data_IF_701384785707
#
_entry.id   IF_701384785707
#
_cell.length_a   1.000
_cell.length_b   1.000
_cell.length_c   1.000
_cell.angle_alpha   90.00
_cell.angle_beta   90.00
_cell.angle_gamma   90.00
#
_symmetry.space_group_name_H-M   'P 1'
#
loop_
_entity.id
_entity.type
_entity.pdbx_description
1 polymer ?
#
# COMPACT_ATOMS: atom_id res chain seq x y z
N UNK A 1 -19.29 -35.09 16.97
CA UNK A 1 -18.67 -34.27 16.66
C UNK A 1 -16.91 -34.25 17.25
N UNK A 2 -15.79 -34.10 17.10
CA UNK A 2 -14.85 -34.31 17.98
C UNK A 2 -14.58 -32.86 18.53
N UNK A 3 -14.41 -32.43 19.87
CA UNK A 3 -14.10 -30.82 19.88
C UNK A 3 -12.89 -30.23 19.70
N UNK A 4 -12.35 -31.02 19.48
CA UNK A 4 -10.43 -30.66 18.95
C UNK A 4 -10.59 -30.80 17.75
N UNK A 5 -11.18 -31.31 16.59
CA UNK A 5 -11.35 -30.39 15.35
C UNK A 5 -12.40 -28.79 14.91
N UNK A 6 -13.23 -29.07 15.83
CA UNK A 6 -14.02 -27.70 15.97
C UNK A 6 -13.44 -26.34 16.85
N UNK A 7 -12.06 -26.60 17.62
CA UNK A 7 -11.22 -25.55 18.26
C UNK A 7 -10.31 -25.53 17.46
N UNK A 8 -9.52 -26.39 16.28
CA UNK A 8 -9.14 -25.92 15.61
C UNK A 8 -8.98 -24.74 14.30
N UNK A 9 -10.63 -25.38 13.95
CA UNK A 9 -10.83 -25.09 13.00
C UNK A 9 -11.25 -23.41 13.01
N UNK A 10 -11.86 -23.05 14.49
CA UNK A 10 -12.04 -21.93 14.84
C UNK A 10 -10.87 -20.93 15.21
N UNK A 11 -9.71 -21.63 15.64
CA UNK A 11 -8.44 -20.98 16.00
C UNK A 11 -8.30 -20.53 14.57
N UNK A 12 -7.94 -21.46 13.29
CA UNK A 12 -7.16 -21.24 12.12
C UNK A 12 -8.05 -19.94 11.79
N UNK A 13 -9.63 -20.11 11.60
CA UNK A 13 -10.30 -18.86 11.05
C UNK A 13 -10.06 -17.71 11.84
N UNK A 14 -9.58 -17.47 13.31
CA UNK A 14 -9.22 -16.58 13.37
C UNK A 14 -8.31 -15.79 13.72
N UNK A 15 -7.05 -16.42 13.40
CA UNK A 15 -5.98 -16.29 12.93
C UNK A 15 -5.61 -15.62 11.60
N UNK A 16 -5.83 -16.71 10.89
CA UNK A 16 -6.09 -16.24 9.36
C UNK A 16 -6.91 -15.05 9.00
N UNK A 17 -7.98 -14.83 9.51
CA UNK A 17 -8.52 -13.52 9.49
C UNK A 17 -8.24 -11.93 9.88
N UNK A 18 -7.53 -12.57 11.30
CA UNK A 18 -6.84 -11.25 11.37
C UNK A 18 -5.38 -11.01 10.65
N UNK A 19 -4.97 -11.98 10.06
CA UNK A 19 -3.90 -11.54 9.18
C UNK A 19 -4.40 -10.95 7.24
N UNK A 20 -5.56 -11.50 6.94
CA UNK A 20 -6.00 -11.03 5.98
C UNK A 20 -6.57 -9.74 5.94
N UNK A 21 -7.21 -9.03 7.22
CA UNK A 21 -7.91 -8.00 7.54
C UNK A 21 -6.85 -7.06 7.60
N UNK A 22 -5.16 -7.05 8.26
CA UNK A 22 -4.31 -6.21 7.86
C UNK A 22 -3.05 -6.39 7.04
N UNK A 23 -3.47 -7.48 5.79
CA UNK A 23 -3.08 -7.27 4.81
C UNK A 23 -3.76 -6.39 4.06
N UNK A 24 -5.06 -6.41 3.90
CA UNK A 24 -5.74 -5.70 3.52
C UNK A 24 -6.04 -4.02 3.81
N UNK A 25 -5.97 -3.93 4.53
CA UNK A 25 -5.86 -2.62 5.17
C UNK A 25 -4.39 -2.00 4.86
N UNK A 26 -3.38 -2.27 4.63
CA UNK A 26 -1.74 -2.20 4.26
C UNK A 26 -2.10 -1.95 2.62
N UNK A 27 -2.40 -2.59 2.64
CA UNK A 27 -2.73 -2.99 0.73
C UNK A 27 -3.26 -1.47 0.30
N UNK A 28 -4.47 -1.22 0.75
CA UNK A 28 -5.74 -0.09 0.58
C UNK A 28 -4.44 1.20 0.90
N UNK A 29 -3.58 0.91 2.31
CA UNK A 29 -2.98 2.47 2.33
C UNK A 29 -1.50 2.73 1.47
N UNK A 30 -1.10 1.69 0.91
CA UNK A 30 -0.27 1.81 0.02
C UNK A 30 -0.83 3.39 -1.18
N UNK A 31 0.73 4.15 -0.53
CA UNK A 31 0.07 5.34 -1.83
C UNK A 31 0.34 4.90 -3.15
N UNK A 32 0.04 4.88 -3.95
CA UNK A 32 -0.60 4.70 -5.28
C UNK A 32 1.39 5.37 -6.22
N UNK A 33 1.51 3.64 -6.81
CA UNK A 33 3.05 3.63 -7.58
C UNK A 33 3.09 4.45 -8.54
N UNK A 34 1.82 5.26 -8.89
CA UNK A 34 1.63 5.62 -10.74
C UNK A 34 2.14 6.63 -10.02
N UNK A 35 3.62 7.17 -10.71
CA UNK A 35 3.92 8.73 -10.41
C UNK A 35 3.25 9.37 -11.23
N UNK A 36 2.28 10.65 -10.63
CA UNK A 36 1.66 11.71 -11.06
C UNK A 36 2.49 12.31 -12.42
N UNK A 37 1.56 12.28 -13.47
CA UNK A 37 2.33 13.16 -14.46
C UNK A 37 2.81 14.22 -14.14
N UNK A 38 3.87 14.77 -14.50
CA UNK A 38 3.91 16.09 -13.78
C UNK A 38 2.90 17.19 -14.50
N UNK A 39 1.91 17.78 -13.66
CA UNK A 39 1.02 18.37 -14.19
C UNK A 39 1.41 20.13 -14.64
N UNK A 40 1.23 19.64 -16.13
CA UNK A 40 2.28 20.69 -16.75
C UNK A 40 2.40 22.16 -16.19
N UNK A 41 3.13 22.86 -16.90
CA UNK A 41 4.03 24.24 -16.92
C UNK A 41 5.19 23.90 -15.39
N UNK A 42 5.90 25.21 -15.68
CA UNK A 42 6.88 25.19 -14.27
C UNK A 42 6.50 25.20 -12.84
N UNK A 43 6.49 25.02 -11.93
CA UNK A 43 6.25 25.06 -10.10
C UNK A 43 6.66 26.89 -10.52
N UNK A 44 6.20 28.05 -9.46
CA UNK A 44 6.25 29.06 -9.12
C UNK A 44 7.75 29.19 -8.33
N UNK A 45 7.97 28.09 -7.60
CA UNK A 45 9.88 27.97 -6.94
C UNK A 45 10.31 26.78 -7.33
N UNK A 46 11.20 26.84 -8.46
CA UNK A 46 12.26 26.08 -8.39
C UNK A 46 12.74 24.86 -7.78
N UNK A 47 12.22 23.64 -8.18
CA UNK A 47 12.48 22.39 -7.11
C UNK A 47 13.75 21.87 -7.57
N UNK A 48 14.88 21.32 -6.65
CA UNK A 48 15.14 20.09 -7.62
C UNK A 48 15.11 19.60 -9.08
N UNK A 49 13.49 18.63 -8.01
CA UNK A 49 13.35 17.79 -9.01
C UNK A 49 13.26 18.24 -10.22
N UNK A 50 12.63 19.14 -10.60
CA UNK A 50 12.40 20.47 -12.24
C UNK A 50 13.99 20.79 -12.65
N UNK A 51 14.50 21.25 -11.63
CA UNK A 51 15.65 21.31 -12.53
C UNK A 51 16.24 20.54 -12.83
N UNK A 52 16.34 18.92 -12.53
CA UNK A 52 17.04 17.71 -13.18
C UNK A 52 16.47 17.35 -14.28
N UNK A 53 14.99 18.02 -14.02
CA UNK A 53 14.03 17.75 -15.78
C UNK A 53 14.36 18.30 -16.67
N UNK A 54 14.45 19.36 -16.50
CA UNK A 54 15.19 20.64 -17.32
C UNK A 54 16.57 20.29 -18.34
N UNK A 55 17.73 19.67 -17.06
CA UNK A 55 18.97 19.80 -17.42
C UNK A 55 19.26 18.36 -17.93
N UNK A 56 18.04 17.50 -17.73
CA UNK A 56 18.42 15.77 -17.87
C UNK A 56 19.55 15.06 -17.17
N UNK A 57 19.41 15.05 -16.13
CA UNK A 57 20.43 14.77 -14.93
C UNK A 57 19.25 13.79 -13.73
#
# INVERSE_FOLDING_TARGET
>A
ATPLVTGLSVAAAALGGKYLIRAYNAYKVRPSCMRQFYEGGFKPVMNRREAALILGV
#
